data_IF_423685443669
#
_entry.id   IF_423685443669
#
_cell.length_a   1.000
_cell.length_b   1.000
_cell.length_c   1.000
_cell.angle_alpha   90.00
_cell.angle_beta   90.00
_cell.angle_gamma   90.00
#
_symmetry.space_group_name_H-M   'P 1'
#
loop_
_entity.id
_entity.type
_entity.pdbx_description
1 polymer ?
#
# COMPACT_ATOMS: atom_id res chain seq x y z
N UNK A 1 -11.06 38.55 -37.41
CA UNK A 1 -11.29 36.88 -37.51
C UNK A 1 -9.97 36.90 -36.46
N UNK A 2 -10.50 36.98 -34.80
CA UNK A 2 -9.88 36.97 -33.55
C UNK A 2 -9.21 35.15 -33.89
N UNK A 3 -8.20 35.07 -33.92
CA UNK A 3 -7.90 33.53 -33.94
C UNK A 3 -7.61 32.98 -32.00
N UNK A 4 -8.35 32.94 -31.77
CA UNK A 4 -8.67 31.86 -30.91
C UNK A 4 -7.82 30.53 -30.48
N UNK A 5 -6.30 30.80 -30.33
CA UNK A 5 -5.70 29.94 -30.24
C UNK A 5 -5.90 29.20 -28.72
N UNK A 6 -5.82 27.76 -28.46
CA UNK A 6 -6.24 27.39 -27.10
C UNK A 6 -5.43 27.25 -26.39
N UNK A 7 -5.38 28.47 -24.94
CA UNK A 7 -4.32 28.06 -24.58
C UNK A 7 -3.86 27.00 -23.82
N UNK A 8 -2.76 26.55 -23.90
CA UNK A 8 -2.04 25.04 -24.04
C UNK A 8 -2.11 25.23 -22.41
N UNK A 9 -3.02 25.55 -21.14
CA UNK A 9 -3.27 25.16 -19.68
C UNK A 9 -2.50 23.89 -19.42
N UNK A 10 -1.59 24.17 -18.47
CA UNK A 10 -0.55 23.05 -18.62
C UNK A 10 -1.88 22.53 -17.67
N UNK A 11 -2.54 21.40 -17.56
CA UNK A 11 -3.64 20.63 -16.76
C UNK A 11 -2.80 19.69 -15.67
N UNK A 12 -1.96 20.49 -14.79
CA UNK A 12 -2.02 19.66 -13.33
C UNK A 12 -2.27 19.02 -13.06
N UNK A 13 -2.73 17.61 -13.81
CA UNK A 13 -3.45 16.37 -13.72
C UNK A 13 -2.47 15.79 -12.61
N UNK A 14 -3.26 15.21 -11.69
CA UNK A 14 -3.13 14.46 -11.03
C UNK A 14 -1.82 13.97 -11.16
N UNK A 15 -0.86 13.36 -10.93
CA UNK A 15 0.31 12.46 -10.97
C UNK A 15 -0.21 10.99 -10.27
N UNK A 16 -0.97 10.04 -11.09
CA UNK A 16 -2.29 8.95 -10.90
C UNK A 16 -0.69 7.63 -11.36
N UNK A 17 -0.03 8.11 -12.37
CA UNK A 17 1.27 7.07 -12.13
C UNK A 17 1.73 7.06 -11.22
N UNK A 18 2.63 8.32 -10.72
CA UNK A 18 3.30 8.49 -8.83
C UNK A 18 2.49 7.50 -7.71
N UNK A 19 0.71 7.89 -7.91
CA UNK A 19 0.44 6.96 -7.39
C UNK A 19 0.14 5.71 -7.39
N UNK A 20 0.32 4.98 -8.83
CA UNK A 20 0.17 3.36 -8.50
C UNK A 20 1.62 3.16 -7.97
N UNK A 21 2.62 3.33 -8.43
CA UNK A 21 3.79 3.25 -7.95
C UNK A 21 3.65 3.12 -6.49
N UNK A 22 3.57 4.42 -5.92
CA UNK A 22 3.66 4.30 -4.08
C UNK A 22 2.40 3.74 -3.66
N UNK A 23 1.65 3.17 -4.13
CA UNK A 23 0.59 2.08 -3.79
C UNK A 23 1.34 0.58 -3.87
N UNK A 24 2.23 0.47 -4.89
CA UNK A 24 2.93 -1.27 -5.22
C UNK A 24 3.65 -1.14 -4.26
N UNK A 25 4.32 0.18 -4.00
CA UNK A 25 5.95 0.25 -3.30
C UNK A 25 4.81 -0.21 -1.45
N UNK A 26 4.39 0.68 -1.47
CA UNK A 26 3.71 0.82 -0.13
C UNK A 26 3.57 -0.76 0.21
N UNK A 27 2.51 -1.11 -0.64
CA UNK A 27 1.90 -2.92 -0.10
C UNK A 27 3.12 -3.94 -0.48
N UNK A 28 4.15 -4.08 -1.19
CA UNK A 28 4.90 -4.74 -0.99
C UNK A 28 6.03 -4.30 0.18
N UNK A 29 6.34 -3.05 0.82
CA UNK A 29 6.96 -3.21 1.68
C UNK A 29 5.78 -3.72 2.83
N UNK A 30 4.92 -3.45 3.17
CA UNK A 30 3.53 -4.00 4.27
C UNK A 30 3.73 -5.36 4.06
N UNK A 31 4.17 -6.58 2.84
CA UNK A 31 3.95 -7.61 2.87
C UNK A 31 5.09 -8.28 3.03
N UNK A 32 6.68 -7.63 2.68
CA UNK A 32 7.68 -8.02 3.28
C UNK A 32 8.14 -8.10 4.76
N UNK A 33 7.33 -7.05 5.38
CA UNK A 33 7.71 -7.22 6.96
C UNK A 33 6.23 -7.84 7.33
N UNK A 34 5.24 -8.23 6.92
CA UNK A 34 4.44 -8.97 7.35
C UNK A 34 5.64 -10.61 7.32
N UNK A 35 6.07 -11.01 5.82
CA UNK A 35 7.13 -12.24 5.48
C UNK A 35 8.23 -12.42 6.81
N UNK A 36 8.52 -11.25 6.86
CA UNK A 36 9.48 -11.42 7.78
C UNK A 36 9.09 -11.61 9.21
N UNK A 37 8.08 -11.12 9.89
CA UNK A 37 7.26 -11.42 11.00
C UNK A 37 7.29 -13.33 11.29
N UNK A 38 6.77 -13.36 10.29
CA UNK A 38 6.08 -14.92 10.10
C UNK A 38 7.14 -15.97 9.98
N UNK A 39 8.47 -15.55 9.10
CA UNK A 39 9.55 -16.32 8.96
C UNK A 39 10.56 -16.16 10.18
N UNK A 40 10.31 -15.53 10.98
CA UNK A 40 11.31 -15.59 12.16
C UNK A 40 10.67 -15.54 13.37
N UNK A 41 11.61 -16.03 14.65
CA UNK A 41 10.73 -16.59 15.49
C UNK A 41 10.64 -15.22 16.94
N UNK A 42 9.37 -15.26 16.93
CA UNK A 42 9.09 -14.02 17.91
C UNK A 42 9.75 -13.93 19.44
N UNK A 43 10.63 -14.77 19.85
CA UNK A 43 11.40 -14.72 20.66
C UNK A 43 12.89 -14.05 20.46
N UNK A 44 13.12 -13.68 19.25
CA UNK A 44 14.03 -13.38 19.09
C UNK A 44 13.93 -11.50 19.07
N UNK A 45 12.64 -11.36 19.21
CA UNK A 45 12.36 -9.55 18.70
C UNK A 45 12.40 -8.97 20.16
N UNK A 46 12.82 -7.87 20.19
CA UNK A 46 12.52 -6.96 21.22
C UNK A 46 10.89 -6.60 21.56
N UNK A 47 10.18 -6.56 21.95
CA UNK A 47 8.77 -6.08 22.26
C UNK A 47 8.50 -4.82 21.07
N UNK A 48 9.52 -3.79 21.67
CA UNK A 48 9.63 -2.56 20.61
C UNK A 48 9.97 -2.81 18.93
N UNK A 49 10.62 -3.63 18.63
CA UNK A 49 10.66 -4.01 16.92
C UNK A 49 9.30 -4.84 16.62
N UNK A 50 8.61 -5.14 17.68
CA UNK A 50 7.29 -6.19 17.37
C UNK A 50 6.47 -4.95 17.16
N UNK A 51 6.31 -4.06 18.20
CA UNK A 51 5.31 -3.03 17.82
C UNK A 51 5.55 -1.90 16.61
N UNK A 52 7.01 -1.71 15.95
CA UNK A 52 7.37 -0.92 14.88
C UNK A 52 6.72 -1.70 13.82
N UNK A 53 7.27 -3.16 13.49
CA UNK A 53 7.08 -3.70 12.71
C UNK A 53 5.19 -4.00 12.12
N UNK A 54 4.60 -4.16 13.42
CA UNK A 54 3.14 -4.01 13.46
C UNK A 54 2.63 -2.84 12.75
N UNK A 55 3.05 -1.97 13.73
CA UNK A 55 2.75 -0.28 12.79
C UNK A 55 3.05 0.02 11.29
N UNK A 56 4.29 -0.64 11.05
CA UNK A 56 4.77 -0.69 9.60
C UNK A 56 3.39 -1.22 8.31
N UNK A 57 3.02 -2.44 8.91
CA UNK A 57 2.32 -3.04 8.10
C UNK A 57 0.78 -2.34 8.26
N UNK A 58 0.53 -1.91 9.21
CA UNK A 58 -0.56 -1.65 9.52
C UNK A 58 -0.40 0.16 8.35
N UNK A 59 0.45 0.99 8.14
CA UNK A 59 0.24 2.08 7.35
C UNK A 59 0.63 1.82 6.41
N UNK A 60 1.34 1.15 6.36
CA UNK A 60 1.86 0.87 4.74
C UNK A 60 0.63 0.19 3.48
N UNK A 61 0.26 -0.86 4.24
CA UNK A 61 -1.26 -1.51 4.21
C UNK A 61 -2.09 -0.60 3.56
N UNK A 62 -2.69 0.66 4.98
CA UNK A 62 -3.48 1.82 4.34
C UNK A 62 -3.05 2.50 3.31
N UNK A 63 -2.18 2.85 3.16
CA UNK A 63 -1.22 3.75 2.10
C UNK A 63 -1.14 2.93 0.78
N UNK A 64 -1.33 1.95 0.96
CA UNK A 64 -1.30 0.99 -0.44
C UNK A 64 -2.85 1.02 -0.93
N UNK A 65 -3.52 0.82 -0.32
CA UNK A 65 -5.22 0.83 -0.60
C UNK A 65 -5.82 2.32 -0.62
N UNK A 66 -4.97 3.24 -0.21
CA UNK A 66 -5.46 4.57 -0.51
C UNK A 66 -5.43 4.99 -2.10
N UNK A 67 -3.59 5.38 -2.44
CA UNK A 67 -3.11 5.20 -3.07
C UNK A 67 -3.52 4.25 -4.75
N UNK A 68 -3.71 2.69 -4.75
CA UNK A 68 -4.18 1.90 -5.37
C UNK A 68 -5.67 2.14 -5.78
N UNK A 69 -6.36 2.51 -4.95
CA UNK A 69 -7.51 3.25 -5.19
C UNK A 69 -7.72 4.64 -6.11
N UNK A 70 -6.83 5.06 -6.07
CA UNK A 70 -6.37 6.39 -6.62
C UNK A 70 -5.96 6.61 -7.87
N UNK A 71 -4.69 5.14 -7.79
CA UNK A 71 -4.06 4.98 -9.45
C UNK A 71 -5.32 4.05 -10.32
N UNK A 72 -6.66 3.66 -10.01
CA UNK A 72 -7.97 3.25 -11.29
C UNK A 72 -7.87 4.06 -12.21
N UNK A 73 -7.95 5.26 -12.55
CA UNK A 73 -8.35 5.65 -13.10
C UNK A 73 -6.83 6.38 -13.89
N UNK A 74 -5.97 5.50 -13.84
CA UNK A 74 -4.58 6.20 -14.83
C UNK A 74 -4.73 5.71 -16.25
N UNK A 75 -4.29 5.97 -16.95
CA UNK A 75 -4.09 5.38 -18.40
C UNK A 75 -2.77 4.33 -18.67
N UNK A 76 -1.58 4.31 -17.60
CA UNK A 76 -0.41 3.51 -18.29
C UNK A 76 -0.01 2.72 -16.57
N UNK A 77 -0.72 3.49 -15.40
CA UNK A 77 -0.67 2.60 -14.08
C UNK A 77 -1.50 2.12 -13.64
N UNK A 78 -2.41 1.89 -13.95
CA UNK A 78 -3.74 0.93 -13.80
C UNK A 78 -3.26 -0.17 -12.69
N UNK A 79 -2.68 -0.94 -13.74
CA UNK A 79 -2.59 -2.63 -13.66
C UNK A 79 -1.17 -2.79 -12.32
N UNK A 80 -0.45 -1.51 -12.04
CA UNK A 80 0.18 -1.21 -10.98
C UNK A 80 -0.67 -1.05 -9.82
N UNK A 81 -1.22 -0.40 -10.12
CA UNK A 81 -2.06 0.18 -8.75
C UNK A 81 -3.20 -1.08 -8.16
N UNK A 82 -3.74 -1.31 -9.09
CA UNK A 82 -4.57 -2.77 -8.73
C UNK A 82 -3.10 -3.53 -8.09
N UNK A 83 -1.95 -3.84 -8.65
CA UNK A 83 -1.53 -4.68 -7.64
C UNK A 83 -0.98 -4.59 -6.29
N UNK A 84 -0.52 -3.08 -6.17
CA UNK A 84 -0.37 -2.35 -5.11
C UNK A 84 -1.81 -2.41 -4.10
N UNK A 85 -2.58 -2.23 -4.92
CA UNK A 85 -4.04 -2.26 -3.56
C UNK A 85 -4.24 -3.23 -3.14
N UNK A 86 -4.23 -4.67 -4.42
CA UNK A 86 -4.57 -6.36 -3.87
C UNK A 86 -3.75 -6.44 -2.74
N UNK A 87 -2.35 -6.54 -3.21
CA UNK A 87 -1.20 -6.87 -2.33
C UNK A 87 -1.15 -6.02 -0.56
N UNK A 88 -2.02 -4.77 -0.53
CA UNK A 88 -2.25 -4.37 0.98
C UNK A 88 -3.41 -4.53 1.49
N UNK A 89 -4.49 -5.34 1.00
CA UNK A 89 -5.52 -5.71 1.45
C UNK A 89 -5.03 -7.31 1.92
N UNK A 90 -4.51 -8.26 1.03
CA UNK A 90 -4.27 -9.42 1.34
C UNK A 90 -3.12 -9.24 2.65
N UNK A 91 -2.08 -8.17 2.47
CA UNK A 91 -1.37 -8.33 3.45
C UNK A 91 -2.33 -7.60 5.02
N UNK A 92 -3.14 -6.81 4.91
CA UNK A 92 -4.37 -6.20 6.06
C UNK A 92 -5.24 -7.62 6.54
N UNK A 93 -5.52 -7.76 5.55
CA UNK A 93 -6.69 -9.68 6.09
C UNK A 93 -5.97 -10.50 6.72
N UNK A 94 -4.45 -10.58 6.26
CA UNK A 94 -3.74 -11.70 6.30
C UNK A 94 -3.27 -11.19 7.86
N UNK A 95 -2.68 -10.14 8.65
CA UNK A 95 -2.77 -9.83 9.64
C UNK A 95 -3.74 -9.34 10.64
N UNK A 96 -4.72 -9.56 10.51
CA UNK A 96 -6.46 -9.13 11.04
C UNK A 96 -6.55 -10.58 11.38
N UNK A 97 -6.22 -11.83 10.38
CA UNK A 97 -6.65 -12.84 11.11
C UNK A 97 -5.62 -13.53 11.72
N UNK A 98 -4.61 -13.16 11.30
CA UNK A 98 -2.90 -13.00 12.76
C UNK A 98 -3.55 -12.75 14.27
N UNK A 99 -3.92 -11.84 14.03
CA UNK A 99 -4.24 -11.16 15.20
C UNK A 99 -5.43 -11.84 15.89
N UNK A 100 -6.09 -12.18 15.04
CA UNK A 100 -7.63 -12.85 16.15
C UNK A 100 -7.46 -14.16 16.34
N UNK A 101 -6.64 -14.94 15.74
CA UNK A 101 -6.13 -16.15 16.14
C UNK A 101 -5.30 -16.32 17.43
N UNK A 102 -4.59 -15.20 17.65
CA UNK A 102 -3.42 -14.77 18.41
C UNK A 102 -4.37 -14.47 19.85
N UNK A 103 -5.66 -13.67 19.52
CA UNK A 103 -6.47 -13.51 20.78
C UNK A 103 -7.16 -14.69 21.59
N UNK A 104 -7.74 -15.45 20.13
CA UNK A 104 -8.37 -17.00 20.66
C UNK A 104 -7.45 -17.60 21.37
N UNK A 105 -6.17 -17.82 20.85
CA UNK A 105 -5.46 -18.81 21.23
C UNK A 105 -4.33 -18.18 22.72
N UNK A 106 -4.24 -17.03 23.50
CA UNK A 106 -3.82 -16.32 24.43
C UNK A 106 -4.96 -16.58 25.41
#
# INVERSE_FOLDING_TARGET
>A
MESIYPENRPSYGVDRYGFAITSFIAGMIGFLTLLFILTNDPDNYSDGTAVIAILLIIISSILGVIFGSLAFSSKRGKGLGIAGFVISIISLVFFIFLLIVGILVS
#
